data_IF_690587695328
#
_entry.id   IF_690587695328
#
_cell.length_a   1.000
_cell.length_b   1.000
_cell.length_c   1.000
_cell.angle_alpha   90.00
_cell.angle_beta   90.00
_cell.angle_gamma   90.00
#
_symmetry.space_group_name_H-M   'P 1'
#
loop_
_entity.id
_entity.type
_entity.pdbx_description
1 polymer ?
#
# COMPACT_ATOMS: atom_id res chain seq x y z
N UNK A 1 -21.63 -6.22 -14.65
CA UNK A 1 -21.68 -7.17 -13.50
C UNK A 1 -21.18 -6.53 -11.97
N UNK A 2 -20.15 -5.61 -12.29
CA UNK A 2 -19.95 -4.48 -11.09
C UNK A 2 -21.12 -3.84 -10.63
N UNK A 3 -21.43 -2.95 -11.32
CA UNK A 3 -22.23 -1.96 -10.70
C UNK A 3 -23.82 -2.44 -10.29
N UNK A 4 -24.49 -3.60 -10.85
CA UNK A 4 -25.48 -4.28 -10.46
C UNK A 4 -25.18 -4.56 -9.44
N UNK A 5 -23.91 -5.67 -8.61
CA UNK A 5 -23.94 -6.11 -7.39
C UNK A 5 -23.85 -4.95 -6.41
N UNK A 6 -23.14 -3.52 -6.76
CA UNK A 6 -23.22 -2.66 -5.70
C UNK A 6 -24.84 -1.82 -5.88
N UNK A 7 -25.44 -1.61 -6.73
CA UNK A 7 -26.54 -1.27 -6.41
C UNK A 7 -27.49 -2.17 -5.68
N UNK A 8 -27.46 -3.68 -5.89
CA UNK A 8 -28.24 -4.83 -5.01
C UNK A 8 -27.25 -4.43 -3.28
N UNK A 9 -26.44 -4.09 -3.37
CA UNK A 9 -25.42 -3.67 -1.82
C UNK A 9 -26.56 -2.38 -1.08
N UNK A 10 -26.24 -1.67 -2.09
CA UNK A 10 -26.95 -0.46 -1.24
C UNK A 10 -28.30 -0.42 -1.33
N UNK A 11 -29.51 -1.21 -2.10
CA UNK A 11 -30.15 -1.27 -1.59
C UNK A 11 -30.70 -2.27 -0.50
N UNK A 12 -30.21 -3.18 -0.35
CA UNK A 12 -30.24 -4.35 0.72
C UNK A 12 -29.78 -3.45 1.90
N UNK A 13 -28.80 -2.60 1.75
CA UNK A 13 -28.82 -1.59 3.28
C UNK A 13 -29.60 -0.67 3.39
N UNK A 14 -30.70 0.07 2.44
CA UNK A 14 -31.71 0.78 2.60
C UNK A 14 -30.67 2.21 2.13
N UNK A 15 -29.63 2.19 1.75
CA UNK A 15 -29.13 3.35 1.10
C UNK A 15 -29.32 4.26 -0.13
N UNK A 16 -30.13 5.25 -0.10
CA UNK A 16 -30.61 6.09 -1.44
C UNK A 16 -29.48 6.63 -2.12
N UNK A 17 -29.42 5.99 -3.40
CA UNK A 17 -28.72 6.22 -4.55
C UNK A 17 -29.68 6.58 -6.17
N UNK A 18 -28.66 7.16 -6.40
CA UNK A 18 -29.50 7.78 -8.23
C UNK A 18 -27.91 7.41 -8.54
N UNK A 19 -28.36 7.03 -10.21
CA UNK A 19 -27.11 7.39 -11.77
C UNK A 19 -26.50 6.52 -11.24
N UNK A 20 -26.11 5.72 -11.70
CA UNK A 20 -25.23 4.45 -12.13
C UNK A 20 -24.30 4.88 -13.52
N UNK A 21 -23.03 4.51 -13.14
CA UNK A 21 -22.58 4.29 -14.86
C UNK A 21 -21.05 3.57 -14.33
N UNK A 22 -21.32 2.85 -15.55
CA UNK A 22 -20.30 1.99 -15.36
C UNK A 22 -19.28 2.18 -17.07
N UNK A 23 -17.95 2.95 -16.29
CA UNK A 23 -16.72 2.67 -17.60
C UNK A 23 -15.55 1.32 -17.47
N UNK A 24 -15.76 0.55 -18.39
CA UNK A 24 -14.86 -0.65 -17.98
C UNK A 24 -15.25 -1.42 -16.89
N UNK A 25 -13.83 -1.36 -15.91
CA UNK A 25 -14.15 -1.97 -15.00
C UNK A 25 -14.09 -1.28 -13.73
N UNK A 26 -14.77 0.24 -13.99
CA UNK A 26 -15.21 1.16 -12.75
C UNK A 26 -16.70 1.49 -13.27
N UNK A 27 -16.97 1.56 -11.54
CA UNK A 27 -18.59 1.93 -11.54
C UNK A 27 -18.64 3.28 -10.61
N UNK A 28 -19.45 4.19 -11.24
CA UNK A 28 -19.57 5.51 -10.75
C UNK A 28 -21.03 5.42 -9.81
N UNK A 29 -21.32 5.16 -8.58
CA UNK A 29 -22.76 5.37 -8.49
C UNK A 29 -22.71 6.74 -7.47
N UNK A 30 -23.77 7.46 -7.77
CA UNK A 30 -24.52 8.96 -6.79
C UNK A 30 -25.13 8.73 -5.68
N UNK A 31 -24.72 9.14 -4.51
CA UNK A 31 -25.51 9.29 -3.44
C UNK A 31 -26.56 10.14 -2.89
N UNK A 32 -27.92 10.47 -2.32
CA UNK A 32 -28.49 11.63 -2.29
C UNK A 32 -28.27 12.54 -1.11
N UNK A 33 -27.21 11.84 -0.08
CA UNK A 33 -26.73 12.59 0.85
C UNK A 33 -24.83 11.93 0.75
N UNK A 34 -24.23 12.94 1.64
CA UNK A 34 -22.89 13.18 1.85
C UNK A 34 -22.88 12.03 3.34
N UNK A 35 -23.68 12.36 4.22
CA UNK A 35 -23.76 11.51 5.65
C UNK A 35 -24.09 10.23 5.25
N UNK A 36 -24.33 9.40 3.89
CA UNK A 36 -24.44 7.94 3.72
C UNK A 36 -23.34 7.52 3.31
N UNK A 37 -22.12 8.35 2.39
CA UNK A 37 -21.18 7.98 2.11
C UNK A 37 -20.57 6.93 2.45
N UNK A 38 -20.09 7.19 3.73
CA UNK A 38 -19.55 5.97 5.06
C UNK A 38 -19.87 5.20 5.11
N UNK A 39 -21.01 4.49 5.11
CA UNK A 39 -21.89 3.58 5.21
C UNK A 39 -22.05 2.86 3.90
N UNK A 40 -22.15 3.84 2.92
CA UNK A 40 -22.22 3.06 1.13
C UNK A 40 -20.95 2.39 1.41
N UNK A 41 -19.39 3.15 1.40
CA UNK A 41 -18.53 2.43 0.98
C UNK A 41 -18.13 1.23 2.31
N UNK A 42 -18.60 1.32 3.41
CA UNK A 42 -18.25 0.01 4.29
C UNK A 42 -19.46 -1.09 3.43
N UNK A 43 -20.52 -0.73 3.50
CA UNK A 43 -21.69 -1.97 2.45
C UNK A 43 -20.71 -2.69 1.66
N UNK A 44 -20.55 -2.00 0.58
CA UNK A 44 -19.94 -1.80 -0.61
C UNK A 44 -18.39 -2.56 -1.07
N UNK A 45 -17.68 -2.17 0.87
CA UNK A 45 -16.55 -2.71 0.38
C UNK A 45 -16.55 -4.33 0.77
N UNK A 46 -17.60 -4.45 1.97
CA UNK A 46 -17.54 -5.75 2.29
C UNK A 46 -17.99 -6.90 1.46
N UNK A 47 -19.28 -5.90 0.25
CA UNK A 47 -19.70 -7.34 -0.83
C UNK A 47 -18.37 -7.30 -2.10
N UNK A 48 -18.01 -6.05 -2.13
CA UNK A 48 -16.95 -6.79 -3.16
C UNK A 48 -15.67 -7.17 -2.49
N UNK A 49 -15.26 -7.67 -1.89
CA UNK A 49 -14.37 -7.77 -0.98
C UNK A 49 -13.17 -7.11 -1.43
N UNK A 50 -11.81 -7.84 -1.44
CA UNK A 50 -10.14 -7.06 -1.59
C UNK A 50 -9.87 -6.70 -3.30
N UNK A 51 -10.67 -7.37 -4.11
CA UNK A 51 -10.64 -6.83 -5.45
C UNK A 51 -10.53 -5.59 -6.10
N UNK A 52 -11.23 -4.75 -5.69
CA UNK A 52 -12.01 -3.38 -5.89
C UNK A 52 -11.47 -2.40 -4.93
N UNK A 53 -11.21 -1.33 -5.27
CA UNK A 53 -10.99 -0.06 -4.36
C UNK A 53 -12.36 0.82 -4.11
N UNK A 54 -12.91 1.04 -3.14
CA UNK A 54 -13.60 1.85 -3.17
C UNK A 54 -13.41 3.32 -2.85
N UNK A 55 -13.42 4.33 -3.87
CA UNK A 55 -13.00 5.62 -3.32
C UNK A 55 -14.39 6.69 -3.43
N UNK A 56 -14.41 7.52 -2.49
CA UNK A 56 -15.36 8.47 -1.89
C UNK A 56 -15.34 9.75 -3.06
N UNK A 57 -16.02 10.52 -3.53
CA UNK A 57 -15.29 11.64 -4.22
C UNK A 57 -17.17 12.78 -4.46
N UNK A 58 -16.73 13.71 -4.24
CA UNK A 58 -18.09 14.89 -4.46
C UNK A 58 -18.35 15.18 -5.73
N UNK A 59 -19.58 14.69 -6.17
CA UNK A 59 -19.75 14.87 -7.74
C UNK A 59 -20.64 16.41 -8.09
N UNK A 60 -19.72 16.64 -8.78
CA UNK A 60 -20.53 17.92 -8.96
C UNK A 60 -22.12 17.71 -9.34
N UNK A 61 -23.02 18.66 -8.53
CA UNK A 61 -24.31 18.87 -9.06
C UNK A 61 -25.11 19.60 -9.88
N UNK A 62 -23.77 20.48 -11.27
CA UNK A 62 -24.22 21.30 -12.25
C UNK A 62 -25.40 20.77 -13.03
N UNK A 63 -26.36 21.23 -13.76
CA UNK A 63 -27.14 20.54 -14.84
C UNK A 63 -26.05 20.57 -16.51
N UNK A 64 -26.33 19.47 -16.90
CA UNK A 64 -25.77 19.42 -18.47
C UNK A 64 -26.22 21.03 -18.90
N UNK A 65 -26.82 21.16 -18.89
CA UNK A 65 -27.20 22.28 -19.92
C UNK A 65 -26.77 23.81 -19.42
N UNK A 66 -26.77 23.79 -17.89
CA UNK A 66 -25.65 24.95 -17.42
C UNK A 66 -24.30 24.71 -17.76
N UNK A 67 -23.73 23.40 -17.85
CA UNK A 67 -22.30 23.03 -18.39
C UNK A 67 -22.07 23.28 -19.34
N UNK A 68 -23.24 23.07 -20.62
CA UNK A 68 -22.74 23.72 -22.03
C UNK A 68 -22.97 25.07 -22.06
N UNK A 69 -23.24 25.79 -21.10
CA UNK A 69 -23.22 27.13 -21.38
C UNK A 69 -21.94 27.83 -20.84
N UNK A 70 -20.68 26.97 -20.56
CA UNK A 70 -19.78 27.60 -19.80
C UNK A 70 -19.71 27.83 -18.09
N UNK A 71 -20.83 27.27 -17.82
CA UNK A 71 -21.12 27.10 -16.17
C UNK A 71 -20.17 26.11 -15.64
N UNK A 72 -19.22 26.63 -15.14
CA UNK A 72 -18.66 25.61 -14.01
C UNK A 72 -19.53 26.15 -12.73
N UNK A 73 -19.45 24.72 -11.93
CA UNK A 73 -19.76 24.78 -10.07
C UNK A 73 -18.38 25.57 -9.94
N UNK A 74 -19.31 26.69 -8.74
CA UNK A 74 -18.21 27.64 -8.11
C UNK A 74 -17.49 27.05 -7.39
N UNK A 75 -16.24 26.83 -7.35
CA UNK A 75 -15.17 25.92 -6.72
C UNK A 75 -15.53 26.62 -5.25
N UNK A 76 -16.08 25.92 -4.48
CA UNK A 76 -15.82 26.24 -2.87
C UNK A 76 -14.72 26.52 -2.69
N UNK A 77 -13.95 27.95 -2.29
CA UNK A 77 -12.17 27.59 -1.42
C UNK A 77 -12.08 27.59 -0.63
N UNK A 78 -11.05 26.66 -0.09
CA UNK A 78 -10.59 25.99 1.13
C UNK A 78 -11.33 26.58 2.58
N UNK A 79 -11.69 28.22 2.36
CA UNK A 79 -12.44 29.04 3.74
C UNK A 79 -14.12 28.34 3.41
N UNK A 80 -14.70 27.85 2.91
CA UNK A 80 -15.95 28.04 2.68
C UNK A 80 -16.09 26.21 2.64
N UNK A 81 -15.24 24.99 2.49
CA UNK A 81 -15.12 23.55 2.32
C UNK A 81 -14.96 23.72 3.66
N UNK A 82 -13.99 24.03 4.84
CA UNK A 82 -13.66 23.93 5.66
C UNK A 82 -12.73 22.66 6.06
N UNK A 83 -11.46 22.66 4.87
CA UNK A 83 -10.43 21.41 5.37
C UNK A 83 -9.38 22.10 4.42
N UNK A 84 -8.78 20.92 4.73
CA UNK A 84 -7.40 21.50 3.83
C UNK A 84 -6.78 19.74 3.57
N UNK A 85 -6.95 19.40 2.33
CA UNK A 85 -6.33 18.12 1.85
C UNK A 85 -5.10 17.82 1.47
N UNK A 86 -4.43 16.88 1.93
CA UNK A 86 -3.09 16.79 1.79
C UNK A 86 -3.40 15.32 1.42
N UNK A 87 -2.38 14.88 -0.29
CA UNK A 87 -1.76 14.19 -0.29
C UNK A 87 -0.58 13.74 -0.27
N UNK A 88 -0.08 12.55 0.32
CA UNK A 88 1.34 12.20 1.33
C UNK A 88 1.73 10.80 0.77
N UNK A 89 2.99 10.71 0.12
CA UNK A 89 3.03 9.93 -0.45
C UNK A 89 4.12 8.83 0.50
N UNK A 90 4.03 7.43 0.58
CA UNK A 90 4.22 6.57 1.38
C UNK A 90 5.59 6.27 0.77
N UNK A 91 7.34 6.20 1.16
CA UNK A 91 8.31 5.80 1.24
C UNK A 91 8.44 3.95 1.04
N UNK A 92 7.81 2.78 -0.13
CA UNK A 92 8.03 2.15 0.68
C UNK A 92 9.36 1.15 0.25
N UNK A 93 9.73 1.83 -0.91
CA UNK A 93 11.70 1.53 -0.75
C UNK A 93 12.12 1.90 0.32
N UNK A 94 12.10 2.91 1.25
CA UNK A 94 13.12 3.16 2.30
C UNK A 94 12.67 2.24 3.21
N UNK A 95 11.14 1.64 3.22
CA UNK A 95 10.49 0.93 4.03
C UNK A 95 11.46 -0.70 4.03
N UNK A 96 11.51 -1.47 2.65
CA UNK A 96 12.15 -2.61 2.38
C UNK A 96 13.42 -2.63 2.43
N UNK A 97 14.28 -0.82 2.20
CA UNK A 97 15.56 -1.37 2.50
C UNK A 97 16.09 -1.19 3.80
N UNK A 98 15.35 -0.61 5.48
CA UNK A 98 15.28 -0.47 6.40
C UNK A 98 14.92 -2.23 6.48
N UNK A 99 14.13 -2.85 6.59
CA UNK A 99 14.49 -4.14 6.36
C UNK A 99 14.79 -5.08 6.38
N UNK A 100 15.37 -4.56 4.90
CA UNK A 100 16.68 -6.02 4.81
C UNK A 100 18.13 -5.07 5.32
N UNK A 101 18.52 -3.84 5.61
CA UNK A 101 19.38 -3.47 6.21
C UNK A 101 19.44 -4.24 7.61
N UNK A 102 18.25 -4.45 8.65
CA UNK A 102 18.20 -5.12 9.86
C UNK A 102 18.25 -7.07 9.42
N UNK A 103 17.81 -7.35 8.50
CA UNK A 103 18.12 -8.97 7.95
C UNK A 103 19.53 -9.17 7.56
N UNK A 104 20.13 -8.10 7.19
CA UNK A 104 21.77 -8.39 6.75
C UNK A 104 22.44 -8.58 8.14
N UNK A 105 22.23 -7.66 9.48
CA UNK A 105 22.64 -8.02 10.38
C UNK A 105 22.59 -8.97 11.13
N UNK A 106 21.06 -9.34 11.40
CA UNK A 106 21.15 -10.76 11.46
C UNK A 106 21.49 -11.76 11.01
N UNK A 107 21.46 -11.85 9.66
CA UNK A 107 22.72 -13.23 8.33
C UNK A 107 23.69 -12.88 8.86
N UNK A 108 24.48 -11.81 9.00
CA UNK A 108 25.95 -12.18 8.99
C UNK A 108 26.04 -12.42 10.79
N UNK A 109 24.73 -11.87 11.86
CA UNK A 109 25.51 -12.90 13.08
C UNK A 109 25.31 -14.02 12.73
N UNK A 110 24.26 -14.80 12.44
CA UNK A 110 23.87 -16.53 11.97
C UNK A 110 25.00 -16.98 11.52
N UNK A 111 25.77 -16.11 10.68
CA UNK A 111 26.79 -17.05 9.51
C UNK A 111 28.03 -16.90 10.81
N UNK A 112 28.24 -16.15 11.65
CA UNK A 112 29.30 -15.49 12.30
C UNK A 112 29.15 -16.94 13.60
N UNK A 113 28.12 -17.48 14.25
CA UNK A 113 27.26 -18.49 15.14
C UNK A 113 27.62 -19.43 14.46
N UNK A 114 27.31 -19.67 12.85
CA UNK A 114 27.72 -21.25 12.41
C UNK A 114 29.01 -21.33 12.00
N UNK A 115 30.37 -20.45 12.14
CA UNK A 115 31.41 -20.30 11.59
C UNK A 115 30.89 -20.25 10.29
N UNK A 116 30.47 -19.72 9.60
CA UNK A 116 30.70 -20.24 7.86
C UNK A 116 31.22 -18.86 7.57
N UNK A 117 32.44 -18.72 7.07
CA UNK A 117 33.43 -17.91 6.72
C UNK A 117 32.72 -16.89 5.32
N UNK A 118 32.81 -16.07 5.36
CA UNK A 118 32.41 -14.87 4.33
C UNK A 118 33.36 -13.92 3.77
N UNK A 119 33.56 -12.94 2.74
CA UNK A 119 34.71 -12.17 1.83
C UNK A 119 34.12 -11.03 2.32
N UNK A 120 32.62 -10.95 1.87
CA UNK A 120 31.77 -9.42 2.14
C UNK A 120 30.54 -9.49 2.63
N UNK A 121 29.80 -8.84 2.91
CA UNK A 121 28.24 -8.89 3.32
C UNK A 121 28.03 -7.62 2.67
N UNK A 122 26.97 -6.88 1.69
CA UNK A 122 26.19 -5.47 1.55
C UNK A 122 25.30 -5.48 1.31
N UNK A 123 24.83 -4.47 1.79
CA UNK A 123 23.50 -4.07 0.83
C UNK A 123 23.62 -3.23 -0.71
N UNK A 124 22.82 -3.53 -1.45
CA UNK A 124 22.65 -2.34 -2.80
C UNK A 124 21.65 -2.80 -3.43
N UNK A 125 20.77 -1.63 -3.10
CA UNK A 125 19.42 -1.39 -3.74
C UNK A 125 18.62 -2.29 -2.90
N UNK A 126 17.86 -3.00 -3.32
CA UNK A 126 16.76 -4.18 -2.35
C UNK A 126 17.55 -5.51 -2.20
N UNK A 127 18.78 -5.80 -2.49
CA UNK A 127 19.13 -7.04 -2.69
C UNK A 127 20.55 -6.51 -1.75
N UNK A 128 20.79 -7.83 -0.71
CA UNK A 128 22.33 -8.42 -0.19
C UNK A 128 22.79 -9.43 -0.48
N UNK A 129 24.00 -8.80 -0.75
CA UNK A 129 25.06 -9.56 -1.97
C UNK A 129 25.78 -10.08 -0.61
N UNK A 130 26.38 -11.25 -0.66
CA UNK A 130 27.40 -11.95 0.01
C UNK A 130 28.16 -12.34 -0.96
N UNK A 131 29.45 -12.17 -0.76
CA UNK A 131 30.71 -13.21 -1.39
C UNK A 131 31.90 -14.06 -0.90
N UNK A 132 31.68 -15.09 -1.34
CA UNK A 132 32.73 -16.01 -0.71
C UNK A 132 34.09 -16.83 -1.44
N UNK A 133 34.78 -17.66 -0.82
CA UNK A 133 35.91 -17.56 -1.20
C UNK A 133 35.63 -19.15 -1.89
N UNK A 134 34.91 -20.35 -1.61
CA UNK A 134 34.69 -21.41 -1.76
C UNK A 134 32.80 -21.52 -2.09
N UNK A 135 32.35 -22.76 -2.41
CA UNK A 135 31.20 -23.64 -3.20
C UNK A 135 30.49 -24.03 -1.86
N UNK A 136 31.36 -24.75 -0.94
CA UNK A 136 30.63 -25.26 0.51
C UNK A 136 30.33 -23.97 1.30
N UNK A 137 30.97 -22.91 1.29
CA UNK A 137 30.52 -21.79 2.25
C UNK A 137 29.13 -21.26 1.65
N UNK A 138 29.38 -21.32 0.37
CA UNK A 138 27.90 -20.72 -0.46
C UNK A 138 27.09 -21.52 -0.22
N UNK A 139 27.10 -22.44 -0.58
CA UNK A 139 26.02 -23.79 0.21
C UNK A 139 25.65 -24.22 1.56
N UNK A 140 26.79 -24.02 2.44
CA UNK A 140 26.41 -23.69 4.27
C UNK A 140 25.18 -22.29 3.92
N UNK A 141 25.89 -21.12 3.77
CA UNK A 141 25.13 -20.19 3.68
C UNK A 141 23.80 -20.20 3.43
N UNK A 142 23.50 -20.44 2.57
CA UNK A 142 22.25 -21.10 1.23
C UNK A 142 20.88 -21.57 2.35
N UNK A 143 21.87 -22.74 2.62
CA UNK A 143 21.13 -23.89 3.58
C UNK A 143 20.40 -23.07 4.99
N UNK A 144 21.52 -22.02 5.33
CA UNK A 144 21.31 -21.53 6.78
C UNK A 144 20.16 -20.27 6.30
N UNK A 145 20.19 -19.46 5.76
CA UNK A 145 19.17 -18.64 5.13
C UNK A 145 17.57 -19.31 4.61
N UNK A 146 18.17 -20.37 3.99
CA UNK A 146 16.75 -20.48 3.85
C UNK A 146 15.85 -21.68 5.10
N UNK A 147 16.73 -21.55 6.03
CA UNK A 147 15.76 -22.45 6.86
C UNK A 147 15.50 -21.51 8.51
N UNK A 148 16.49 -20.34 8.32
CA UNK A 148 16.38 -19.13 9.10
C UNK A 148 15.34 -18.10 8.69
N UNK A 149 15.05 -17.79 7.53
CA UNK A 149 14.96 -16.34 7.12
C UNK A 149 14.19 -17.25 5.99
N UNK A 150 12.80 -17.07 6.13
CA UNK A 150 11.87 -17.38 5.11
C UNK A 150 11.24 -16.55 4.86
N UNK A 151 11.58 -14.67 4.89
CA UNK A 151 11.26 -13.94 4.11
C UNK A 151 12.20 -13.94 2.69
N UNK A 152 13.22 -14.25 2.69
CA UNK A 152 14.49 -13.92 2.13
C UNK A 152 14.65 -15.33 1.29
N UNK A 153 15.14 -15.18 -0.13
CA UNK A 153 15.59 -15.79 -1.07
C UNK A 153 16.85 -16.17 -1.73
N UNK A 154 17.32 -16.59 -1.29
CA UNK A 154 18.28 -16.79 -2.02
C UNK A 154 18.54 -17.50 -3.15
N UNK A 155 19.63 -16.62 -4.13
CA UNK A 155 20.26 -17.05 -5.22
C UNK A 155 21.54 -17.03 -5.48
N UNK A 156 21.99 -18.18 -5.94
CA UNK A 156 23.69 -18.28 -6.32
C UNK A 156 23.98 -18.30 -7.78
N UNK A 157 25.04 -17.04 -7.68
CA UNK A 157 25.28 -16.98 -9.01
C UNK A 157 26.61 -17.52 -9.79
N UNK A 158 26.82 -18.70 -10.53
CA UNK A 158 27.16 -19.46 -10.63
C UNK A 158 27.98 -18.91 -11.73
N UNK A 159 29.48 -18.96 -11.86
CA UNK A 159 30.80 -18.82 -12.94
C UNK A 159 30.86 -17.29 -12.67
N UNK A 160 30.65 -16.83 -11.37
CA UNK A 160 31.48 -15.33 -10.78
C UNK A 160 32.30 -16.20 -9.88
N UNK A 161 33.60 -15.00 -9.88
CA UNK A 161 34.83 -14.71 -9.24
C UNK A 161 35.13 -13.44 -9.01
N UNK A 162 34.62 -13.21 -6.87
CA UNK A 162 33.94 -14.15 -6.20
C UNK A 162 32.27 -14.61 -6.57
N UNK A 163 32.39 -15.99 -5.58
CA UNK A 163 31.27 -16.93 -5.43
C UNK A 163 30.36 -16.01 -4.99
N UNK A 164 29.24 -15.58 -5.46
CA UNK A 164 28.18 -14.66 -4.96
C UNK A 164 26.54 -14.80 -4.75
N UNK A 165 26.74 -15.16 -3.33
CA UNK A 165 24.89 -15.22 -3.02
C UNK A 165 24.39 -14.02 -2.91
N UNK A 166 23.06 -13.78 -3.55
CA UNK A 166 22.21 -12.71 -3.56
C UNK A 166 21.36 -13.34 -2.77
N UNK A 167 20.20 -12.15 -1.88
CA UNK A 167 19.25 -12.49 -0.77
C UNK A 167 18.71 -11.33 -1.48
N UNK A 168 17.28 -11.71 -1.64
CA UNK A 168 16.22 -10.97 -1.80
C UNK A 168 15.02 -11.08 -1.19
N UNK A 169 13.91 -10.07 -0.66
CA UNK A 169 12.76 -10.26 -0.17
C UNK A 169 12.18 -11.39 -1.04
N UNK A 170 11.07 -12.03 -0.42
CA UNK A 170 9.56 -12.54 -1.57
C UNK A 170 9.10 -11.86 -1.93
N UNK A 171 8.14 -11.80 -2.66
CA UNK A 171 7.05 -11.58 -3.52
C UNK A 171 6.24 -10.84 -1.85
N UNK A 172 5.53 -12.06 -1.36
CA UNK A 172 5.07 -12.07 -0.18
C UNK A 172 5.63 -11.09 1.00
N UNK A 173 6.69 -11.01 1.22
CA UNK A 173 7.51 -10.83 2.27
C UNK A 173 7.45 -8.79 1.98
N UNK A 174 7.70 -8.51 0.82
CA UNK A 174 7.53 -7.14 0.14
C UNK A 174 6.89 -6.59 0.37
N UNK A 175 5.42 -7.34 0.00
CA UNK A 175 3.92 -6.66 -0.36
C UNK A 175 3.34 -6.62 1.47
N UNK A 176 3.75 -7.39 2.29
CA UNK A 176 3.01 -7.43 3.80
C UNK A 176 4.32 -5.99 4.19
N UNK A 177 5.34 -5.93 4.03
CA UNK A 177 5.57 -5.18 4.20
C UNK A 177 5.63 -3.48 3.88
N UNK A 178 5.42 -3.74 2.61
CA UNK A 178 4.82 -2.22 2.13
C UNK A 178 3.54 -1.65 2.26
N UNK A 179 2.22 -2.94 2.67
CA UNK A 179 0.97 -2.59 3.86
C UNK A 179 1.10 -2.46 5.43
N UNK A 180 2.19 -3.25 5.68
CA UNK A 180 2.06 -2.82 7.43
C UNK A 180 3.15 -1.41 7.46
N UNK A 181 3.61 -0.80 6.28
CA UNK A 181 4.58 0.63 6.38
C UNK A 181 3.41 1.53 6.01
N UNK A 182 1.75 1.11 5.30
CA UNK A 182 1.03 2.34 4.83
C UNK A 182 0.34 2.24 6.36
N UNK A 183 -0.25 0.75 6.73
CA UNK A 183 -0.82 0.85 7.61
C UNK A 183 -0.49 1.82 9.54
N UNK A 184 1.03 1.56 9.59
CA UNK A 184 1.28 2.33 10.49
C UNK A 184 1.60 3.84 10.35
N UNK A 185 2.31 4.43 9.25
CA UNK A 185 1.47 5.66 8.82
C UNK A 185 0.32 6.39 8.52
N UNK A 186 -0.79 5.38 8.24
CA UNK A 186 -2.35 5.76 8.50
C UNK A 186 -2.43 5.99 10.33
N UNK A 187 -1.95 5.32 11.36
CA UNK A 187 -2.37 5.08 12.31
C UNK A 187 -1.56 6.14 12.76
N UNK A 188 -0.35 6.53 12.50
CA UNK A 188 0.14 7.45 12.86
C UNK A 188 -0.15 8.69 12.42
N UNK A 189 -0.70 8.77 11.69
CA UNK A 189 -1.06 10.67 10.75
C UNK A 189 -2.53 10.60 11.80
N UNK A 190 -3.44 9.10 11.57
CA UNK A 190 -4.72 9.53 12.76
C UNK A 190 -4.10 10.16 13.79
N UNK A 191 -3.36 9.57 15.12
CA UNK A 191 -3.28 9.88 16.10
C UNK A 191 -2.74 11.51 16.07
N UNK A 192 -2.13 11.92 15.21
CA UNK A 192 -1.20 13.20 15.12
C UNK A 192 -2.16 14.26 14.85
N UNK A 193 -3.46 13.81 13.77
CA UNK A 193 -4.07 14.53 13.58
C UNK A 193 -5.44 15.11 14.69
N UNK A 194 -5.49 13.84 15.57
CA UNK A 194 -6.40 13.77 16.71
C UNK A 194 -5.38 14.31 17.71
N UNK A 195 -4.59 14.64 17.97
CA UNK A 195 -4.14 15.44 19.11
C UNK A 195 -3.92 17.22 18.85
N UNK A 196 -4.19 17.19 17.13
CA UNK A 196 -4.10 18.93 17.14
C UNK A 196 -5.69 19.02 17.04
N UNK A 197 -6.83 18.31 18.00
CA UNK A 197 -7.97 18.33 18.07
C UNK A 197 -8.88 18.91 16.90
N UNK A 198 -8.27 18.35 15.38
CA UNK A 198 -8.95 18.17 14.41
C UNK A 198 -10.52 17.65 14.79
N UNK A 199 -11.92 18.02 14.21
CA UNK A 199 -13.03 17.37 14.23
C UNK A 199 -12.83 16.53 13.16
N UNK A 200 -13.49 15.24 13.16
CA UNK A 200 -13.61 14.38 12.28
C UNK A 200 -12.42 14.24 11.14
N UNK A 201 -11.35 13.92 10.86
CA UNK A 201 -10.46 14.39 10.52
C UNK A 201 -10.52 12.97 9.53
N UNK A 202 -10.60 12.74 7.78
CA UNK A 202 -10.69 11.84 6.71
C UNK A 202 -9.21 11.26 6.79
N UNK A 203 -8.99 10.36 7.51
CA UNK A 203 -7.36 9.58 6.96
C UNK A 203 -7.76 8.49 6.51
N UNK A 204 -6.99 8.43 5.24
CA UNK A 204 -7.49 7.12 4.42
C UNK A 204 -6.64 6.68 3.34
N UNK A 205 -6.19 5.58 3.07
CA UNK A 205 -5.39 4.88 1.75
C UNK A 205 -6.15 5.45 0.79
N UNK A 206 -5.03 6.02 -0.24
CA UNK A 206 -5.48 6.06 -1.89
C UNK A 206 -4.35 5.31 -2.60
N UNK A 207 -5.04 4.23 -3.45
CA UNK A 207 -4.10 3.53 -4.52
C UNK A 207 -3.23 2.38 -3.82
N UNK A 208 -1.60 2.41 -4.16
CA UNK A 208 -1.26 1.32 -3.24
C UNK A 208 -0.03 2.46 -2.12
N UNK A 209 0.38 3.29 -2.21
CA UNK A 209 1.44 4.07 -1.88
C UNK A 209 0.67 5.41 -0.90
N UNK A 210 -0.49 5.74 -1.28
CA UNK A 210 -0.51 7.45 -0.59
C UNK A 210 -1.82 6.99 0.03
N UNK A 211 -2.08 8.07 1.07
CA UNK A 211 -2.38 8.53 1.94
C UNK A 211 -3.24 9.67 1.53
N UNK A 212 -4.49 10.08 2.03
CA UNK A 212 -5.47 11.54 1.82
C UNK A 212 -5.28 11.40 3.10
N UNK A 213 -5.30 12.72 3.63
CA UNK A 213 -5.34 13.44 5.02
C UNK A 213 -6.81 14.86 5.19
#
# INVERSE_FOLDING_TARGET
VVLKKVEQALDAANIEHFSGEADGESALIRLTNSELQMRAKEVVQAEMGGEYVVALNLAPTTPEWLSSLGGSPMKLGLDLSGGVHFLLEVDLNAALITRLEGDLQEVKSSLREEKIRYRNFELKGQQIIGRFRNEAQVEQATSLVRENFRDLQPQFKQGQNPLTLVLELSEIASGQIEDNAIKQNLTSLRNRVNELGVSEPLVSRQGKNRIVV
#
